data_IF_316006907541
#
_entry.id   IF_316006907541
#
_cell.length_a   1.000
_cell.length_b   1.000
_cell.length_c   1.000
_cell.angle_alpha   90.00
_cell.angle_beta   90.00
_cell.angle_gamma   90.00
#
_symmetry.space_group_name_H-M   'P 1'
#
loop_
_entity.id
_entity.type
_entity.pdbx_description
1 polymer ?
#
# COMPACT_ATOMS: atom_id res chain seq x y z
N UNK A 1 13.77 6.85 -5.61
CA UNK A 1 13.23 6.23 -4.11
C UNK A 1 11.99 5.84 -4.66
N UNK A 2 11.59 4.58 -3.81
CA UNK A 2 10.35 3.79 -3.77
C UNK A 2 9.50 3.75 -1.91
N UNK A 3 8.78 4.59 -1.85
CA UNK A 3 7.92 4.47 -0.16
C UNK A 3 7.15 4.00 -0.61
N UNK A 4 6.53 3.25 0.87
CA UNK A 4 5.23 2.14 0.92
C UNK A 4 4.47 2.81 1.85
N UNK A 5 3.13 3.26 1.59
CA UNK A 5 2.38 3.98 3.00
C UNK A 5 0.94 2.89 2.84
N UNK A 6 0.10 3.31 3.96
CA UNK A 6 -1.50 2.93 3.48
C UNK A 6 -1.76 4.23 3.13
N UNK A 7 -2.92 3.98 2.51
CA UNK A 7 -4.48 4.71 2.22
C UNK A 7 -5.73 4.32 2.75
N UNK A 8 -5.78 4.94 3.82
CA UNK A 8 -7.16 5.20 4.55
C UNK A 8 -8.30 5.93 4.08
N UNK A 9 -9.06 5.30 3.09
CA UNK A 9 -10.08 6.34 2.57
C UNK A 9 -10.89 5.44 1.61
N UNK A 10 -12.34 6.14 0.44
CA UNK A 10 -12.80 5.45 0.01
C UNK A 10 -12.30 5.10 -1.51
N UNK A 11 -12.36 4.30 -1.92
CA UNK A 11 -11.52 3.44 -3.54
C UNK A 11 -11.75 2.14 -3.75
N UNK A 12 -11.93 1.57 -4.39
CA UNK A 12 -12.37 0.63 -5.51
C UNK A 12 -10.93 0.00 -5.26
N UNK A 13 -9.74 0.44 -5.47
CA UNK A 13 -8.41 0.13 -6.09
C UNK A 13 -7.74 -0.19 -4.93
N UNK A 14 -7.32 -1.37 -5.00
CA UNK A 14 -6.12 -2.06 -3.99
C UNK A 14 -4.95 -1.10 -3.43
N UNK A 15 -4.46 -0.76 -4.95
CA UNK A 15 -3.14 -0.13 -4.41
C UNK A 15 -3.32 0.82 -5.68
N UNK A 16 -3.00 2.42 -4.27
CA UNK A 16 -2.61 3.82 -5.33
C UNK A 16 -1.31 3.94 -5.50
N UNK A 17 -0.74 4.90 -6.66
CA UNK A 17 0.16 5.34 -7.30
C UNK A 17 0.59 6.18 -7.09
N UNK A 18 1.62 7.25 -6.78
CA UNK A 18 1.94 8.98 -6.84
C UNK A 18 3.30 8.99 -7.16
N UNK A 19 3.73 9.39 -8.16
CA UNK A 19 5.00 9.40 -9.18
C UNK A 19 5.42 11.23 -9.11
N UNK A 20 6.98 11.59 -9.04
CA UNK A 20 7.17 12.97 -9.37
C UNK A 20 7.46 13.14 -10.75
N UNK A 21 7.55 12.18 -11.57
CA UNK A 21 7.80 12.52 -12.80
C UNK A 21 6.80 11.85 -13.80
N UNK A 22 6.74 12.41 -15.06
CA UNK A 22 5.90 11.67 -16.23
C UNK A 22 5.58 10.17 -16.50
N UNK A 23 7.40 9.75 -16.27
CA UNK A 23 7.85 8.40 -16.90
C UNK A 23 7.26 7.47 -15.54
N UNK A 24 7.72 7.49 -14.15
CA UNK A 24 7.32 7.16 -13.38
C UNK A 24 5.95 6.50 -12.75
N UNK A 25 5.12 7.77 -13.33
CA UNK A 25 3.29 7.89 -13.53
C UNK A 25 3.13 7.03 -14.54
N UNK A 26 3.39 6.89 -15.94
CA UNK A 26 3.39 6.17 -17.01
C UNK A 26 3.41 4.08 -16.61
N UNK A 27 4.59 4.12 -16.02
CA UNK A 27 4.99 2.74 -15.73
C UNK A 27 4.00 2.14 -14.40
N UNK A 28 3.38 3.25 -13.67
CA UNK A 28 2.45 2.92 -12.53
C UNK A 28 1.25 2.26 -13.23
N UNK A 29 0.25 3.05 -14.02
CA UNK A 29 -0.52 3.23 -14.91
C UNK A 29 -0.36 1.91 -15.88
N UNK A 30 1.06 1.50 -16.84
CA UNK A 30 0.96 0.41 -17.46
C UNK A 30 1.33 -1.16 -16.33
N UNK A 31 1.36 -0.85 -14.91
CA UNK A 31 1.43 -2.28 -14.31
C UNK A 31 -0.11 -2.24 -13.81
N UNK A 32 -0.91 -1.66 -13.79
CA UNK A 32 -2.67 -1.49 -13.54
C UNK A 32 -2.12 -0.61 -12.18
N UNK A 33 -1.46 -0.01 -11.70
CA UNK A 33 -1.45 0.81 -10.62
C UNK A 33 -1.99 2.14 -10.57
N UNK A 34 -3.78 2.26 -10.34
CA UNK A 34 -4.38 3.72 -10.50
C UNK A 34 -3.84 5.04 -9.21
N UNK A 35 -3.27 6.02 -10.42
CA UNK A 35 -2.90 7.13 -10.13
C UNK A 35 -3.36 7.70 -8.71
N UNK A 36 -3.05 8.38 -7.75
CA UNK A 36 -3.57 9.05 -6.60
C UNK A 36 -3.89 10.39 -7.20
N UNK A 37 -5.52 10.64 -7.59
CA UNK A 37 -5.76 11.95 -8.49
C UNK A 37 -5.82 13.09 -7.03
N UNK A 38 -6.07 13.03 -5.82
CA UNK A 38 -6.17 13.93 -5.24
C UNK A 38 -6.03 13.51 -3.73
N UNK A 39 -6.02 14.51 -2.40
CA UNK A 39 -5.40 14.32 -1.25
C UNK A 39 -3.87 14.39 -1.02
N UNK A 40 -3.28 14.40 -0.30
CA UNK A 40 -1.81 14.28 0.24
C UNK A 40 -1.40 13.27 1.05
N UNK A 41 -0.07 12.72 0.72
CA UNK A 41 1.00 11.69 1.21
C UNK A 41 1.31 12.57 2.09
N UNK A 42 1.18 12.18 3.72
CA UNK A 42 1.62 12.27 5.11
C UNK A 42 2.82 11.82 5.44
N UNK A 43 3.61 12.33 6.40
CA UNK A 43 4.62 11.83 6.94
C UNK A 43 5.95 11.64 5.92
N UNK A 44 7.05 10.70 6.60
CA UNK A 44 8.21 10.61 6.23
C UNK A 44 8.34 9.54 4.25
N UNK A 45 7.05 9.14 4.09
CA UNK A 45 7.06 8.63 3.06
C UNK A 45 6.74 9.27 2.08
N UNK A 46 5.92 10.31 1.77
CA UNK A 46 5.55 12.05 1.21
C UNK A 46 6.58 12.59 1.27
N UNK A 47 7.43 13.21 1.93
CA UNK A 47 8.59 14.04 2.36
C UNK A 47 9.82 13.12 1.38
N UNK A 48 9.76 11.80 1.53
CA UNK A 48 11.08 11.21 0.91
C UNK A 48 10.77 11.34 -0.34
N UNK A 49 9.68 10.40 -1.19
CA UNK A 49 9.11 10.35 -2.50
C UNK A 49 9.22 11.83 -3.16
N UNK A 50 8.96 13.27 -2.39
CA UNK A 50 8.68 14.08 -2.89
C UNK A 50 9.61 14.96 -2.88
N UNK A 51 10.68 14.46 -2.03
CA UNK A 51 12.03 15.43 -1.83
C UNK A 51 12.84 14.80 -3.03
N UNK A 52 12.75 13.47 -3.36
CA UNK A 52 13.51 12.72 -4.70
C UNK A 52 14.63 13.47 -5.61
N UNK A 53 13.45 14.75 -6.04
CA UNK A 53 13.58 15.12 -7.09
C UNK A 53 14.91 16.28 -7.41
N UNK A 54 14.81 16.75 -6.00
CA UNK A 54 15.82 17.84 -5.42
C UNK A 54 17.19 16.81 -5.31
N UNK A 55 17.11 15.81 -5.05
CA UNK A 55 18.49 15.02 -4.93
C UNK A 55 18.98 14.35 -6.38
N UNK A 56 17.98 14.44 -7.52
CA UNK A 56 18.06 14.11 -8.54
C UNK A 56 17.95 12.98 -9.07
N UNK A 57 16.92 12.30 -7.89
CA UNK A 57 16.20 10.79 -7.84
C UNK A 57 14.87 10.90 -8.78
N UNK A 58 14.07 9.92 -8.86
CA UNK A 58 12.69 9.92 -9.08
C UNK A 58 11.89 9.26 -7.90
N UNK A 59 11.14 9.90 -7.49
CA UNK A 59 9.96 9.74 -6.22
C UNK A 59 8.85 8.81 -7.00
N UNK A 60 8.88 7.96 -6.23
CA UNK A 60 7.06 6.68 -6.28
C UNK A 60 6.89 6.85 -4.97
N UNK A 61 5.84 6.39 -4.80
CA UNK A 61 4.98 6.30 -3.11
C UNK A 61 4.08 5.31 -3.52
N UNK A 62 3.83 4.26 -3.25
CA UNK A 62 2.49 3.03 -3.16
C UNK A 62 1.97 3.33 -1.97
N UNK A 63 0.57 3.20 -2.07
CA UNK A 63 -0.27 3.23 -1.19
C UNK A 63 -1.46 1.91 -1.43
N UNK A 64 -1.05 1.04 -0.16
CA UNK A 64 -2.37 -0.14 -0.20
C UNK A 64 -3.15 0.84 0.46
N UNK A 65 -4.64 0.71 -0.62
CA UNK A 65 -5.58 0.83 0.73
C UNK A 65 -6.37 -0.69 1.91
N UNK A 66 -6.08 0.27 3.34
CA UNK A 66 -6.70 -0.40 4.08
C UNK A 66 -7.86 -0.01 5.06
N UNK A 67 -8.46 -0.86 5.92
CA UNK A 67 -9.36 -0.11 6.73
C UNK A 67 -8.94 1.12 7.60
N UNK A 68 -7.60 0.70 8.05
CA UNK A 68 -6.72 1.39 9.09
C UNK A 68 -7.38 0.95 10.46
N UNK A 69 -8.63 -0.12 11.29
CA UNK A 69 -9.18 -0.33 11.95
C UNK A 69 -8.25 -1.26 13.07
N UNK A 70 -7.33 -2.36 12.19
CA UNK A 70 -6.64 -2.82 12.93
C UNK A 70 -4.95 -2.33 12.87
N UNK A 71 -4.19 -2.63 13.82
CA UNK A 71 -2.45 -1.86 13.90
C UNK A 71 -2.26 -2.55 12.84
N UNK A 72 -2.31 -3.96 12.59
CA UNK A 72 -1.60 -4.96 11.10
C UNK A 72 -2.42 -4.97 9.76
N UNK A 73 -1.99 -4.77 9.30
CA UNK A 73 -2.99 -5.69 7.53
C UNK A 73 -2.09 -6.03 6.71
N UNK A 74 -2.58 -7.42 6.72
CA UNK A 74 -0.73 -8.21 6.16
C UNK A 74 -1.33 -8.58 4.90
N UNK A 75 -2.66 -8.40 4.69
CA UNK A 75 -3.25 -8.49 3.64
C UNK A 75 -2.95 -7.13 2.60
N UNK A 76 -2.77 -6.15 2.93
CA UNK A 76 -2.53 -4.37 2.88
C UNK A 76 -0.86 -4.91 2.38
N UNK A 77 0.13 -4.99 3.11
CA UNK A 77 1.16 -5.46 3.25
C UNK A 77 1.85 -6.02 1.80
N UNK A 78 0.64 -7.43 1.92
CA UNK A 78 1.03 -8.18 0.94
C UNK A 78 0.62 -7.79 -0.90
N UNK A 79 -0.30 -6.70 -0.81
CA UNK A 79 -0.42 -6.12 -2.09
C UNK A 79 0.71 -5.01 -2.58
N UNK A 80 0.75 -4.35 -1.20
CA UNK A 80 2.10 -3.64 -1.88
C UNK A 80 3.26 -4.34 -1.99
N UNK A 81 3.56 -5.22 -1.97
CA UNK A 81 4.92 -6.70 -2.00
C UNK A 81 4.73 -6.92 -3.79
N UNK A 82 3.38 -7.14 -3.92
CA UNK A 82 3.14 -7.68 -5.18
C UNK A 82 2.81 -6.56 -6.20
N UNK A 83 2.38 -5.22 -5.54
CA UNK A 83 2.57 -4.35 -6.45
C UNK A 83 4.02 -4.05 -7.31
N UNK A 84 5.02 -4.10 -5.76
CA UNK A 84 6.45 -3.88 -6.30
C UNK A 84 7.62 -5.03 -7.42
N UNK A 85 7.03 -6.21 -6.39
CA UNK A 85 7.47 -7.44 -7.39
C UNK A 85 7.06 -7.26 -9.34
N UNK A 86 5.62 -6.47 -9.38
CA UNK A 86 5.90 -6.56 -10.64
C UNK A 86 6.43 -5.46 -11.31
N UNK A 87 5.78 -4.33 -10.85
CA UNK A 87 6.62 -2.52 -11.21
C UNK A 87 8.36 -3.02 -11.32
N UNK A 88 9.03 -3.08 -9.82
CA UNK A 88 10.28 -3.56 -10.46
C UNK A 88 10.96 -5.15 -11.11
N UNK A 89 10.15 -5.90 -11.46
CA UNK A 89 10.51 -7.32 -12.02
C UNK A 89 11.65 -8.24 -10.74
N UNK A 90 11.09 -8.08 -9.82
CA UNK A 90 11.68 -8.88 -8.88
C UNK A 90 11.23 -10.45 -8.31
N UNK A 91 12.28 -11.11 -8.06
CA UNK A 91 11.50 -12.33 -7.61
C UNK A 91 11.36 -12.35 -5.98
N UNK A 92 10.29 -11.95 -5.67
CA UNK A 92 9.67 -12.11 -4.23
C UNK A 92 8.58 -13.43 -3.99
N UNK A 93 9.93 -14.28 -2.41
CA UNK A 93 8.40 -14.86 -2.40
C UNK A 93 7.93 -14.27 -1.26
N UNK A 94 6.10 -14.62 -1.71
CA UNK A 94 4.95 -14.13 -0.69
C UNK A 94 4.77 -14.69 0.45
N UNK A 95 4.81 -16.26 -0.03
CA UNK A 95 4.29 -17.51 0.83
C UNK A 95 4.69 -17.14 2.47
N UNK A 96 5.63 -16.45 2.30
CA UNK A 96 6.26 -16.08 4.00
C UNK A 96 5.26 -15.23 4.73
N UNK A 97 3.89 -14.51 4.11
CA UNK A 97 3.15 -13.63 5.05
C UNK A 97 1.76 -14.81 5.29
N UNK A 98 1.87 -15.76 4.57
CA UNK A 98 0.73 -16.45 4.46
C UNK A 98 0.50 -17.19 5.89
N UNK A 99 1.35 -17.21 7.07
CA UNK A 99 1.13 -17.54 8.41
C UNK A 99 0.60 -16.55 9.10
N UNK A 100 0.76 -15.13 8.67
CA UNK A 100 0.53 -13.75 9.12
C UNK A 100 -1.04 -13.37 9.39
N UNK A 101 -1.24 -13.96 7.77
CA UNK A 101 -3.11 -13.31 7.24
C UNK A 101 -3.64 -14.76 7.91
N UNK A 102 -3.47 -16.08 8.25
CA UNK A 102 -4.39 -16.85 8.77
C UNK A 102 -4.29 -16.33 10.53
N UNK A 103 -3.51 -16.47 11.10
CA UNK A 103 -3.53 -16.02 12.41
C UNK A 103 -4.77 -14.51 12.28
N UNK A 104 -4.31 -13.22 11.63
CA UNK A 104 -5.67 -12.27 11.54
C UNK A 104 -6.90 -12.63 11.04
N UNK A 105 -7.11 -13.60 10.49
CA UNK A 105 -8.48 -14.18 10.50
C UNK A 105 -9.25 -14.57 11.56
N UNK A 106 -8.04 -15.20 12.03
CA UNK A 106 -8.64 -16.36 14.01
C UNK A 106 -8.85 -15.21 14.90
N UNK A 107 -8.24 -14.11 14.98
CA UNK A 107 -8.44 -13.18 15.79
C UNK A 107 -9.78 -12.21 15.57
N UNK A 108 -10.43 -12.09 14.54
CA UNK A 108 -11.49 -11.55 14.15
C UNK A 108 -12.35 -11.84 15.22
N UNK A 109 -13.42 -11.02 16.05
CA UNK A 109 -13.95 -11.06 17.18
C UNK A 109 -15.20 -12.43 17.13
N UNK A 110 -15.14 -13.11 18.26
CA UNK A 110 -16.44 -13.91 18.60
C UNK A 110 -17.54 -13.17 19.13
N UNK A 111 -18.44 -12.93 18.46
CA UNK A 111 -19.56 -11.97 18.95
C UNK A 111 -19.94 -12.47 20.43
N UNK A 112 -19.97 -11.27 20.90
CA UNK A 112 -20.00 -11.25 22.55
C UNK A 112 -21.40 -10.87 22.26
N UNK A 113 -22.06 -11.84 22.46
CA UNK A 113 -23.53 -11.75 23.17
C UNK A 113 -23.60 -10.65 23.79
N UNK A 114 -24.43 -9.89 23.75
CA UNK A 114 -25.20 -8.88 24.45
C UNK A 114 -26.34 -8.82 24.90
N UNK A 115 -26.86 -10.29 24.60
CA UNK A 115 -28.02 -10.17 25.93
C UNK A 115 -28.12 -10.16 27.00
N UNK A 116 -28.29 -9.26 27.58
CA UNK A 116 -28.08 -9.16 29.16
C UNK A 116 -29.84 -9.28 29.19
N UNK A 117 -30.15 -10.52 29.86
CA UNK A 117 -31.61 -10.73 30.30
C UNK A 117 -31.93 -9.48 31.66
#
# INVERSE_FOLDING_TARGET
MITLAAYVGETEDEVLGAATDPDCAAALTENNISLLKSGAIGGLNGLLAGLAPRYGLRGICLLATTSGSEPVDIAAAGRLLAAIKELLNLELDLTVLSPFAEEQEIEAPSEIDMNYR
#
